data_IF_876786936972
#
_entry.id   IF_876786936972
#
_cell.length_a   1.000
_cell.length_b   1.000
_cell.length_c   1.000
_cell.angle_alpha   90.00
_cell.angle_beta   90.00
_cell.angle_gamma   90.00
#
_symmetry.space_group_name_H-M   'P 1'
#
loop_
_entity.id
_entity.type
_entity.pdbx_description
1 polymer ?
#
# COMPACT_ATOMS: atom_id res chain seq x y z
N UNK A 1 -5.36 -12.30 -11.32
CA UNK A 1 -5.60 -10.63 -11.89
C UNK A 1 -4.38 -10.21 -12.83
N UNK A 2 -4.80 -9.53 -13.63
CA UNK A 2 -2.95 -9.08 -14.47
C UNK A 2 -3.10 -7.57 -13.50
N UNK A 3 -1.56 -6.88 -13.43
CA UNK A 3 -1.00 -6.51 -12.61
C UNK A 3 -0.94 -4.94 -13.57
N UNK A 4 -1.73 -4.56 -14.34
CA UNK A 4 -2.09 -3.53 -15.02
C UNK A 4 -1.29 -3.69 -16.33
N UNK A 5 -1.30 -3.31 -17.56
CA UNK A 5 -0.73 -3.33 -19.17
C UNK A 5 -0.06 -4.23 -19.30
N UNK A 6 0.22 -5.90 -18.69
CA UNK A 6 0.95 -6.41 -19.05
C UNK A 6 0.49 -7.49 -19.60
N UNK A 7 -0.23 -7.11 -20.58
CA UNK A 7 -0.76 -8.13 -21.61
C UNK A 7 0.37 -8.79 -22.29
N UNK A 8 1.80 -9.09 -21.80
CA UNK A 8 2.43 -10.01 -22.50
C UNK A 8 2.54 -11.49 -21.44
N UNK A 9 3.76 -11.76 -21.30
CA UNK A 9 3.81 -13.11 -20.67
C UNK A 9 3.03 -13.18 -19.14
N UNK A 10 2.44 -12.10 -18.60
CA UNK A 10 2.45 -12.15 -17.12
C UNK A 10 0.67 -11.71 -17.31
N UNK A 11 0.15 -12.19 -18.69
CA UNK A 11 -1.44 -11.66 -18.88
C UNK A 11 -2.59 -13.26 -18.37
N UNK A 12 -3.00 -12.59 -17.34
CA UNK A 12 -4.46 -13.91 -16.95
C UNK A 12 -5.29 -13.73 -17.57
N UNK A 13 -5.58 -12.86 -17.89
CA UNK A 13 -6.53 -12.46 -18.91
C UNK A 13 -7.18 -11.71 -19.78
N UNK A 14 -8.20 -11.85 -21.14
CA UNK A 14 -8.25 -10.55 -21.55
C UNK A 14 -8.74 -9.41 -20.99
N UNK A 15 -8.38 -8.81 -21.65
CA UNK A 15 -8.37 -6.78 -21.89
C UNK A 15 -9.81 -6.68 -20.93
N UNK A 16 -10.90 -6.86 -21.79
CA UNK A 16 -12.30 -6.26 -21.32
C UNK A 16 -12.18 -7.30 -20.21
N UNK A 17 -11.80 -8.46 -19.98
CA UNK A 17 -12.74 -8.88 -18.49
C UNK A 17 -11.37 -8.20 -17.40
N UNK A 18 -10.29 -7.92 -17.86
CA UNK A 18 -9.57 -6.92 -16.95
C UNK A 18 -10.40 -5.70 -16.56
N UNK A 19 -10.60 -4.93 -17.40
CA UNK A 19 -11.43 -3.80 -17.29
C UNK A 19 -12.73 -3.98 -16.59
N UNK A 20 -13.72 -4.96 -16.67
CA UNK A 20 -14.46 -4.99 -16.26
C UNK A 20 -14.36 -5.24 -14.43
N UNK A 21 -13.42 -5.79 -14.34
CA UNK A 21 -12.86 -6.14 -12.90
C UNK A 21 -12.47 -5.23 -12.34
N UNK A 22 -11.43 -4.06 -13.17
CA UNK A 22 -11.43 -2.92 -12.24
C UNK A 22 -12.47 -2.09 -12.49
N UNK A 23 -13.40 -1.96 -13.27
CA UNK A 23 -14.62 -1.07 -12.86
C UNK A 23 -15.70 -1.66 -11.58
N UNK A 24 -15.45 -2.93 -11.27
CA UNK A 24 -16.17 -3.30 -10.05
C UNK A 24 -15.27 -3.06 -8.89
N UNK A 25 -13.88 -3.28 -8.73
CA UNK A 25 -13.05 -3.80 -7.37
C UNK A 25 -12.12 -2.82 -7.38
N UNK A 26 -11.66 -1.59 -8.69
CA UNK A 26 -11.10 -0.63 -7.48
C UNK A 26 -11.13 0.44 -6.54
N UNK A 27 -10.75 0.49 -6.06
CA UNK A 27 -10.91 1.54 -4.69
C UNK A 27 -11.42 3.12 -5.08
N UNK A 28 -12.66 3.15 -4.62
CA UNK A 28 -13.02 4.49 -4.98
C UNK A 28 -12.19 5.90 -5.09
N UNK A 29 -11.00 5.79 -4.01
CA UNK A 29 -9.85 6.81 -4.47
C UNK A 29 -9.32 6.58 -5.47
N UNK A 30 -9.46 5.42 -6.14
CA UNK A 30 -8.59 5.80 -7.61
C UNK A 30 -9.38 6.06 -8.73
N UNK A 31 -10.45 6.01 -8.36
CA UNK A 31 -11.68 6.38 -9.74
C UNK A 31 -11.85 7.82 -9.66
N UNK A 32 -11.84 8.59 -8.53
CA UNK A 32 -12.11 9.80 -7.80
C UNK A 32 -11.01 10.90 -8.25
N UNK A 33 -9.46 10.09 -8.22
CA UNK A 33 -8.16 10.91 -8.68
C UNK A 33 -8.02 10.34 -10.24
N UNK A 34 -9.00 9.81 -10.77
CA UNK A 34 -8.31 9.58 -12.80
C UNK A 34 -7.80 10.61 -13.23
N UNK A 35 -8.39 11.21 -12.96
CA UNK A 35 -7.63 12.64 -13.98
C UNK A 35 -6.36 12.85 -13.57
N UNK A 36 -6.62 13.11 -12.29
CA UNK A 36 -4.97 13.84 -11.74
C UNK A 36 -4.11 12.56 -12.18
N UNK A 37 -4.25 11.55 -11.51
CA UNK A 37 -3.30 9.90 -12.14
C UNK A 37 -3.05 10.09 -13.88
N UNK A 38 -4.10 10.47 -14.23
CA UNK A 38 -3.22 10.40 -16.10
C UNK A 38 -2.95 11.72 -16.58
N UNK A 39 -3.33 12.58 -16.01
CA UNK A 39 -2.72 14.03 -16.48
C UNK A 39 -1.20 13.99 -15.96
N UNK A 40 -0.46 13.14 -14.44
CA UNK A 40 0.47 13.02 -14.19
C UNK A 40 1.44 10.81 -13.90
N UNK A 41 1.02 10.81 -15.47
CA UNK A 41 1.87 10.09 -15.34
C UNK A 41 3.03 9.11 -14.77
N UNK A 42 3.39 9.90 -13.94
CA UNK A 42 4.74 9.59 -13.42
C UNK A 42 4.79 8.61 -11.98
N UNK A 43 5.43 8.11 -11.71
CA UNK A 43 5.60 7.25 -10.29
C UNK A 43 4.64 5.83 -10.65
N UNK A 44 4.94 4.86 -10.53
CA UNK A 44 4.59 3.22 -10.37
C UNK A 44 3.15 3.34 -11.27
N UNK A 45 2.74 3.75 -12.40
CA UNK A 45 0.96 3.35 -12.59
C UNK A 45 0.38 4.60 -12.14
N UNK A 46 0.71 5.59 -11.13
CA UNK A 46 -0.58 6.68 -10.69
C UNK A 46 -0.01 6.61 -9.11
N UNK A 47 0.48 5.32 -8.76
CA UNK A 47 -0.07 4.89 -6.83
C UNK A 47 0.98 6.29 -6.11
N UNK A 48 2.49 7.02 -6.77
CA UNK A 48 2.85 7.77 -6.26
C UNK A 48 1.39 9.07 -6.08
N UNK A 49 1.09 9.46 -7.03
CA UNK A 49 0.23 9.97 -6.72
C UNK A 49 -0.72 10.08 -5.78
N UNK A 50 -1.64 8.98 -5.55
CA UNK A 50 -2.37 8.47 -4.55
C UNK A 50 -1.64 8.70 -3.32
N UNK A 51 -0.61 7.96 -3.10
CA UNK A 51 -0.29 8.25 -1.78
C UNK A 51 -0.23 9.64 -1.71
N UNK A 52 0.79 10.76 -2.00
CA UNK A 52 0.76 12.02 -2.25
C UNK A 52 -0.39 13.01 -1.49
N UNK A 53 -1.23 12.65 -2.84
CA UNK A 53 -3.12 12.78 -2.06
C UNK A 53 -3.05 12.44 -0.34
N UNK A 54 -3.04 11.80 -0.29
CA UNK A 54 -3.52 10.67 0.79
C UNK A 54 -2.83 11.67 1.90
N UNK A 55 -1.42 11.67 1.82
CA UNK A 55 -0.64 12.25 3.39
C UNK A 55 -0.51 13.45 2.82
N UNK A 56 -1.07 14.62 2.01
CA UNK A 56 -1.25 15.84 1.84
C UNK A 56 -2.50 16.32 2.54
N UNK A 57 -3.51 15.46 1.82
CA UNK A 57 -5.27 15.58 2.51
C UNK A 57 -4.76 15.43 4.43
N UNK A 58 -4.36 14.27 4.51
CA UNK A 58 -4.67 14.02 6.15
C UNK A 58 -3.77 14.99 6.63
N UNK A 59 -2.64 15.60 6.02
CA UNK A 59 -1.86 16.60 7.06
C UNK A 59 -2.87 18.10 7.09
N UNK A 60 -3.85 18.44 5.98
CA UNK A 60 -4.13 19.32 5.67
C UNK A 60 -5.56 19.45 6.75
N UNK A 61 -6.24 18.41 7.02
CA UNK A 61 -6.99 18.04 7.68
C UNK A 61 -7.05 17.81 9.04
N UNK A 62 -5.50 17.77 9.84
CA UNK A 62 -5.41 17.28 11.01
C UNK A 62 -5.40 16.13 11.37
N UNK A 63 -5.83 14.53 10.49
CA UNK A 63 -6.30 13.55 10.53
C UNK A 63 -4.97 12.97 10.74
N UNK A 64 -4.73 11.18 11.40
CA UNK A 64 -4.23 10.59 11.54
C UNK A 64 -3.43 10.04 9.98
N UNK A 65 -2.02 9.81 9.95
CA UNK A 65 -1.74 9.36 8.50
C UNK A 65 -2.43 7.92 8.07
N UNK A 66 -2.19 7.08 7.09
CA UNK A 66 -2.63 6.19 7.13
C UNK A 66 -1.33 4.96 7.27
N UNK A 67 -0.36 5.57 7.51
CA UNK A 67 0.53 4.66 7.93
C UNK A 67 1.47 5.27 9.02
N UNK A 68 2.08 4.69 9.88
CA UNK A 68 2.45 5.62 11.15
C UNK A 68 4.10 5.33 11.26
N UNK A 69 4.59 5.84 11.89
CA UNK A 69 6.38 5.64 11.74
C UNK A 69 6.40 3.88 12.66
N UNK A 70 5.20 3.58 13.40
CA UNK A 70 5.58 2.06 13.41
C UNK A 70 5.34 1.02 12.56
N UNK A 71 4.47 1.51 11.75
CA UNK A 71 3.96 0.66 10.46
C UNK A 71 5.60 0.43 9.80
N UNK A 72 6.44 1.77 9.13
CA UNK A 72 7.49 1.41 8.57
C UNK A 72 8.99 0.64 9.60
N UNK A 73 8.66 1.14 10.85
CA UNK A 73 9.64 0.37 11.79
C UNK A 73 9.63 -0.77 11.48
N UNK A 74 8.43 -1.58 11.52
CA UNK A 74 8.12 -2.89 11.43
C UNK A 74 8.56 -3.97 10.15
N UNK A 75 8.12 -3.31 8.85
CA UNK A 75 8.41 -3.53 7.87
C UNK A 75 10.09 -3.56 7.53
N UNK A 76 10.85 -2.73 7.96
CA UNK A 76 11.90 -2.59 7.94
C UNK A 76 13.29 -3.76 8.94
N UNK A 77 12.62 -4.29 10.05
CA UNK A 77 12.21 -5.50 11.02
C UNK A 77 13.18 -6.64 10.41
N UNK A 78 12.21 -6.43 8.82
CA UNK A 78 12.33 -7.69 8.32
C UNK A 78 13.43 -8.31 7.73
N UNK A 79 13.96 -7.03 7.15
CA UNK A 79 15.79 -7.52 6.67
C UNK A 79 16.12 -7.43 7.55
N UNK A 80 16.66 -6.54 8.46
CA UNK A 80 17.17 -7.14 9.56
C UNK A 80 17.13 -8.30 10.32
N UNK A 81 16.07 -8.81 10.33
CA UNK A 81 15.76 -10.25 11.21
C UNK A 81 15.90 -11.08 10.54
N UNK A 82 15.58 -11.32 8.93
CA UNK A 82 16.15 -11.86 8.01
C UNK A 82 17.52 -12.54 7.96
N UNK A 83 18.32 -11.61 7.79
CA UNK A 83 19.98 -11.51 7.82
C UNK A 83 20.42 -12.02 9.15
N UNK A 84 20.03 -11.76 10.41
CA UNK A 84 20.20 -12.69 11.93
C UNK A 84 19.97 -13.97 11.53
N UNK A 85 18.86 -13.97 11.28
CA UNK A 85 18.31 -15.29 10.95
C UNK A 85 19.13 -16.44 10.19
N UNK A 86 19.44 -15.69 8.97
CA UNK A 86 19.90 -16.29 8.12
C UNK A 86 21.98 -16.69 8.73
N UNK A 87 22.12 -15.57 9.34
CA UNK A 87 23.67 -15.96 10.19
C UNK A 87 23.62 -16.79 11.19
N UNK A 88 22.57 -16.90 11.25
CA UNK A 88 22.70 -18.15 12.68
C UNK A 88 21.90 -19.30 12.54
N UNK A 89 21.87 -19.54 10.76
CA UNK A 89 22.06 -21.51 10.54
C UNK A 89 19.99 -21.46 10.01
N UNK A 90 19.65 -20.40 9.95
CA UNK A 90 18.01 -19.86 9.39
C UNK A 90 17.40 -19.85 10.50
N UNK A 91 17.66 -19.68 12.34
CA UNK A 91 16.94 -19.88 13.49
C UNK A 91 15.55 -18.88 13.35
N UNK A 92 14.68 -19.14 13.76
CA UNK A 92 13.60 -18.22 14.45
C UNK A 92 13.92 -17.31 14.86
N UNK A 93 13.72 -16.04 14.62
CA UNK A 93 13.66 -14.96 14.98
C UNK A 93 12.50 -13.83 16.03
N UNK A 94 12.85 -13.81 16.86
CA UNK A 94 11.48 -12.71 17.49
C UNK A 94 11.40 -11.46 16.76
N UNK A 95 10.14 -11.17 16.30
CA UNK A 95 9.98 -9.78 16.37
C UNK A 95 9.74 -8.52 17.31
N UNK A 96 10.26 -7.60 17.61
CA UNK A 96 10.50 -6.80 18.97
C UNK A 96 8.92 -6.14 18.39
N UNK A 97 8.02 -5.98 19.73
CA UNK A 97 7.35 -4.61 19.54
C UNK A 97 7.99 -3.42 19.46
N UNK A 98 8.05 -2.88 18.39
CA UNK A 98 8.37 -2.10 18.17
C UNK A 98 7.25 -0.36 18.22
N UNK A 99 6.03 -0.52 18.84
CA UNK A 99 5.04 0.02 18.96
C UNK A 99 4.55 -0.10 20.38
N UNK A 100 4.93 -0.60 21.27
CA UNK A 100 5.13 -0.42 22.86
C UNK A 100 3.84 -0.52 23.30
N UNK A 101 3.31 -1.79 22.08
CA UNK A 101 1.51 -2.71 22.54
C UNK A 101 0.82 -2.18 21.63
N UNK A 102 0.93 -0.43 20.88
CA UNK A 102 -0.46 -0.03 20.14
C UNK A 102 -0.76 -0.69 19.04
N UNK A 103 0.02 -2.10 19.08
CA UNK A 103 -0.47 -2.49 17.70
C UNK A 103 -1.78 -3.48 18.06
N UNK A 104 -1.65 -3.75 19.30
CA UNK A 104 -2.98 -4.57 19.63
C UNK A 104 -4.32 -3.95 19.81
N UNK A 105 -4.06 -2.53 19.84
CA UNK A 105 -5.74 -1.73 19.48
C UNK A 105 -5.99 -1.69 18.40
N UNK A 106 -6.99 -1.80 17.46
CA UNK A 106 -7.58 -1.53 16.55
C UNK A 106 -7.78 -0.48 16.27
N UNK A 107 -6.69 0.09 15.09
CA UNK A 107 -7.19 0.98 14.40
C UNK A 107 -8.17 1.10 13.04
N UNK A 108 -8.56 2.27 13.13
CA UNK A 108 -9.33 3.15 11.74
C UNK A 108 -8.71 3.36 11.10
N UNK A 109 -8.35 2.95 9.96
CA UNK A 109 -7.84 3.81 8.67
C UNK A 109 -8.62 4.53 8.03
N UNK A 110 -8.56 5.45 7.73
CA UNK A 110 -8.96 6.55 7.15
C UNK A 110 -9.11 6.47 6.12
N UNK A 111 -8.64 5.58 5.31
CA UNK A 111 -9.22 5.28 3.86
C UNK A 111 -10.67 4.57 3.68
N UNK A 112 -10.74 3.99 5.00
CA UNK A 112 -11.97 3.19 4.71
C UNK A 112 -13.41 4.08 5.19
N UNK A 113 -13.06 4.89 5.41
CA UNK A 113 -13.82 6.29 6.32
C UNK A 113 -14.38 7.49 4.92
N UNK A 114 -14.61 6.59 3.83
CA UNK A 114 -14.73 7.63 2.24
C UNK A 114 -13.89 8.68 2.46
N UNK A 115 -14.33 9.09 1.22
CA UNK A 115 -13.27 10.25 0.45
C UNK A 115 -14.04 11.84 1.12
#
# INVERSE_FOLDING_TARGET
LDHGATWDWHRWQEKEAYDAARAQYDHPLWSSLKEGITANQQGHGGMDCVMMYRLIRCLNEGVALDLSVYDGALWSLVGVLSERSVAQGNQRMDIPDVSGGTWQTKREHPVFRGL
#
